data_IF_028665068557
#
_entry.id   IF_028665068557
#
_cell.length_a   1.000
_cell.length_b   1.000
_cell.length_c   1.000
_cell.angle_alpha   90.00
_cell.angle_beta   90.00
_cell.angle_gamma   90.00
#
_symmetry.space_group_name_H-M   'P 1'
#
loop_
_entity.id
_entity.type
_entity.pdbx_description
1 polymer ?
#
# COMPACT_ATOMS: atom_id res chain seq x y z
N UNK A 1 0.49 -10.88 11.92
CA UNK A 1 -0.97 -10.63 12.31
C UNK A 1 -1.66 -11.61 11.62
N UNK A 2 -2.39 -12.37 12.39
CA UNK A 2 -3.65 -13.26 11.78
C UNK A 2 -4.42 -12.34 11.03
N UNK A 3 -4.30 -12.75 9.77
CA UNK A 3 -5.96 -11.50 8.89
C UNK A 3 -7.22 -12.14 9.54
N UNK A 4 -8.28 -11.36 9.96
CA UNK A 4 -9.14 -12.00 10.17
C UNK A 4 -10.05 -12.22 8.85
N UNK A 5 -10.47 -13.41 8.91
CA UNK A 5 -11.43 -13.86 7.57
C UNK A 5 -12.46 -13.39 7.78
N UNK A 6 -12.37 -12.12 6.45
CA UNK A 6 -14.02 -11.31 6.25
C UNK A 6 -15.45 -12.15 5.73
N UNK A 7 -16.23 -11.55 5.87
CA UNK A 7 -17.65 -12.03 5.11
C UNK A 7 -17.54 -12.67 3.62
N UNK A 8 -16.37 -11.68 2.87
CA UNK A 8 -16.12 -11.80 1.85
C UNK A 8 -15.61 -13.23 1.01
N UNK A 9 -14.33 -13.77 2.15
CA UNK A 9 -13.59 -14.93 2.04
C UNK A 9 -14.66 -16.21 1.93
N UNK A 10 -15.64 -16.07 2.32
CA UNK A 10 -16.68 -17.11 2.02
C UNK A 10 -17.25 -17.16 0.71
N UNK A 11 -17.61 -16.01 -0.18
CA UNK A 11 -17.45 -15.50 -1.33
C UNK A 11 -17.35 -15.56 -2.51
N UNK A 12 -17.35 -16.24 -3.50
CA UNK A 12 -17.15 -16.84 -4.68
C UNK A 12 -17.01 -15.22 -5.44
N UNK A 13 -16.30 -14.32 -5.50
CA UNK A 13 -16.03 -13.22 -6.33
C UNK A 13 -16.28 -12.95 -7.61
N UNK A 14 -15.22 -13.90 -8.25
CA UNK A 14 -15.12 -14.12 -9.41
C UNK A 14 -16.24 -15.00 -10.07
N UNK A 15 -17.43 -15.85 -9.28
CA UNK A 15 -18.35 -16.19 -9.74
C UNK A 15 -19.34 -14.51 -9.61
N UNK A 16 -19.41 -14.11 -8.70
CA UNK A 16 -20.23 -12.97 -8.90
C UNK A 16 -19.79 -11.79 -9.89
N UNK A 17 -18.62 -11.41 -10.12
CA UNK A 17 -18.35 -10.55 -11.38
C UNK A 17 -19.10 -11.33 -12.73
N UNK A 18 -19.08 -12.51 -13.11
CA UNK A 18 -19.14 -13.23 -14.09
C UNK A 18 -20.52 -12.97 -14.33
N UNK A 19 -21.60 -13.23 -13.24
CA UNK A 19 -22.76 -13.29 -13.21
C UNK A 19 -23.48 -11.78 -13.69
N UNK A 20 -22.66 -11.21 -12.37
CA UNK A 20 -22.98 -9.64 -12.90
C UNK A 20 -22.64 -8.49 -14.35
N UNK A 21 -22.22 -9.27 -14.97
CA UNK A 21 -21.85 -8.49 -16.08
C UNK A 21 -22.51 -9.52 -17.19
N UNK A 22 -22.59 -10.44 -16.94
CA UNK A 22 -24.14 -11.54 -17.91
C UNK A 22 -25.49 -10.84 -17.73
N UNK A 23 -25.76 -10.24 -16.34
CA UNK A 23 -26.85 -9.46 -16.25
C UNK A 23 -26.97 -8.36 -16.92
N UNK A 24 -26.04 -7.16 -16.58
CA UNK A 24 -26.06 -6.42 -17.07
C UNK A 24 -25.66 -6.26 -18.97
N UNK A 25 -25.14 -6.98 -19.50
CA UNK A 25 -25.22 -7.52 -20.76
C UNK A 25 -26.67 -7.45 -21.62
N UNK A 26 -27.44 -8.47 -20.77
CA UNK A 26 -28.88 -8.70 -20.90
C UNK A 26 -29.42 -7.39 -20.77
N UNK A 27 -29.44 -6.52 -19.55
CA UNK A 27 -30.58 -5.16 -19.35
C UNK A 27 -29.89 -4.11 -20.82
N UNK A 28 -28.92 -4.31 -21.23
CA UNK A 28 -28.44 -3.47 -22.48
C UNK A 28 -28.98 -3.73 -23.68
N UNK A 29 -29.39 -5.01 -23.57
CA UNK A 29 -30.31 -5.51 -24.81
C UNK A 29 -32.24 -4.61 -24.49
N UNK A 30 -32.14 -4.44 -23.44
CA UNK A 30 -33.55 -4.41 -22.89
C UNK A 30 -33.66 -2.58 -22.59
N UNK A 31 -33.45 -2.02 -23.99
CA UNK A 31 -33.81 0.07 -23.66
C UNK A 31 -32.67 0.75 -22.03
N UNK A 32 -32.10 -0.36 -21.11
CA UNK A 32 -31.42 -0.28 -20.48
C UNK A 32 -32.24 -0.44 -18.52
N UNK A 33 -31.46 -0.88 -17.59
CA UNK A 33 -32.12 -1.39 -16.60
C UNK A 33 -33.44 -0.81 -15.33
N UNK A 34 -34.05 0.48 -16.25
CA UNK A 34 -35.15 0.93 -16.13
C UNK A 34 -36.47 0.44 -16.76
N UNK A 35 -36.14 -0.04 -18.27
CA UNK A 35 -36.92 -0.70 -18.90
C UNK A 35 -36.71 -2.11 -18.80
N UNK A 36 -35.75 -2.65 -18.44
CA UNK A 36 -35.88 -3.90 -17.86
C UNK A 36 -36.74 -4.18 -16.19
N UNK A 37 -36.59 -3.69 -15.59
CA UNK A 37 -37.53 -3.58 -14.17
C UNK A 37 -38.88 -3.40 -14.61
N UNK A 38 -39.24 -2.19 -15.74
CA UNK A 38 -40.17 -1.94 -15.92
C UNK A 38 -41.53 -3.00 -16.97
N UNK A 39 -40.38 -3.90 -17.61
CA UNK A 39 -40.50 -5.14 -18.72
C UNK A 39 -40.28 -6.42 -17.94
N UNK A 40 -40.40 -6.91 -16.77
CA UNK A 40 -39.48 -8.24 -16.50
C UNK A 40 -40.27 -8.58 -14.91
N UNK A 41 -41.02 -9.18 -14.61
CA UNK A 41 -41.16 -10.02 -13.39
C UNK A 41 -40.55 -10.87 -13.29
N UNK A 42 -39.24 -10.59 -13.44
CA UNK A 42 -38.12 -11.91 -12.89
C UNK A 42 -36.92 -10.83 -13.02
N UNK A 43 -36.62 -10.83 -11.36
CA UNK A 43 -35.29 -11.07 -10.53
C UNK A 43 -35.28 -12.82 -10.93
N UNK A 44 -36.20 -13.61 -11.34
CA UNK A 44 -36.34 -14.70 -11.08
C UNK A 44 -35.19 -15.57 -12.14
N UNK A 45 -34.49 -15.03 -12.94
CA UNK A 45 -33.94 -15.52 -14.22
C UNK A 45 -31.98 -15.93 -14.18
N UNK A 46 -31.71 -16.07 -12.56
CA UNK A 46 -30.30 -15.81 -12.26
C UNK A 46 -30.56 -16.06 -11.07
N UNK A 47 -30.69 -17.24 -10.11
CA UNK A 47 -30.98 -18.03 -8.99
C UNK A 47 -29.50 -17.49 -8.68
N UNK A 48 -27.80 -18.28 -9.26
CA UNK A 48 -26.81 -17.36 -8.61
C UNK A 48 -26.51 -16.51 -8.28
N UNK A 49 -27.04 -15.95 -8.89
CA UNK A 49 -26.99 -13.66 -9.16
C UNK A 49 -27.54 -13.30 -7.91
N UNK A 50 -28.65 -14.17 -7.31
CA UNK A 50 -29.56 -13.81 -6.41
C UNK A 50 -29.16 -14.28 -4.98
N UNK A 51 -28.63 -15.13 -5.53
CA UNK A 51 -27.89 -15.70 -4.03
C UNK A 51 -26.06 -15.19 -3.78
N UNK A 52 -25.71 -14.86 -4.54
CA UNK A 52 -24.16 -14.02 -4.85
C UNK A 52 -24.12 -12.83 -4.08
N UNK A 53 -25.76 -12.02 -5.00
CA UNK A 53 -25.58 -10.94 -4.82
C UNK A 53 -26.94 -10.49 -3.21
N UNK A 54 -26.37 -10.86 -2.28
CA UNK A 54 -27.85 -10.42 -1.64
C UNK A 54 -27.41 -9.40 -0.87
N UNK A 55 -28.34 -8.19 -0.49
CA UNK A 55 -28.06 -7.10 0.15
C UNK A 55 -27.03 -7.29 1.24
N UNK A 56 -27.23 -8.36 2.11
CA UNK A 56 -25.93 -8.32 3.17
C UNK A 56 -24.48 -8.46 2.45
N UNK A 57 -24.37 -8.93 1.27
CA UNK A 57 -23.11 -9.22 1.02
C UNK A 57 -22.99 -7.95 -0.11
N UNK A 58 -23.74 -7.02 -0.54
CA UNK A 58 -23.39 -5.67 -1.21
C UNK A 58 -23.25 -4.78 0.02
N UNK A 59 -24.07 -4.87 1.10
CA UNK A 59 -23.11 -4.09 2.28
C UNK A 59 -21.63 -4.40 2.41
N UNK A 60 -21.55 -5.88 2.87
CA UNK A 60 -20.18 -6.45 2.88
C UNK A 60 -19.12 -5.89 2.39
N UNK A 61 -19.59 -5.89 0.74
CA UNK A 61 -18.82 -5.31 -0.29
C UNK A 61 -18.22 -3.52 -0.21
N UNK A 62 -19.33 -3.19 0.20
CA UNK A 62 -19.62 -1.41 0.48
C UNK A 62 -18.38 -1.13 1.86
N UNK A 63 -18.91 -1.82 2.92
CA UNK A 63 -17.73 -1.89 3.94
C UNK A 63 -16.42 -1.94 3.72
N UNK A 64 -15.79 -3.05 2.84
CA UNK A 64 -14.10 -3.72 2.48
C UNK A 64 -13.88 -2.45 2.06
N UNK A 65 -14.84 -2.26 0.62
CA UNK A 65 -14.26 -0.93 -0.56
C UNK A 65 -13.87 0.08 0.61
N UNK A 66 -15.04 0.93 1.77
CA UNK A 66 -14.83 1.84 2.66
C UNK A 66 -13.07 1.58 3.06
N UNK A 67 -13.43 1.04 3.86
CA UNK A 67 -12.11 0.07 4.48
C UNK A 67 -10.99 0.21 3.58
N UNK A 68 -10.77 -0.68 3.00
CA UNK A 68 -9.35 -0.82 1.97
C UNK A 68 -9.36 0.37 1.04
N UNK A 69 -10.06 1.49 0.79
CA UNK A 69 -9.58 3.13 0.49
C UNK A 69 -8.92 3.70 1.88
N UNK A 70 -9.59 3.64 2.86
CA UNK A 70 -8.73 4.59 3.82
C UNK A 70 -7.50 3.91 4.20
N UNK A 71 -7.63 2.70 4.06
CA UNK A 71 -6.41 1.72 4.32
C UNK A 71 -5.34 2.14 3.52
N UNK A 72 -5.75 2.24 2.07
CA UNK A 72 -4.84 2.56 1.13
C UNK A 72 -4.62 4.45 1.26
N UNK A 73 -5.54 5.14 1.68
CA UNK A 73 -5.14 6.67 1.76
C UNK A 73 -4.25 6.68 2.66
N UNK A 74 -4.33 5.62 4.36
CA UNK A 74 -3.18 5.99 4.84
C UNK A 74 -2.32 5.37 5.16
N UNK A 75 -1.86 4.30 4.08
CA UNK A 75 -0.46 3.74 3.20
C UNK A 75 0.00 4.69 2.36
N UNK A 76 -0.68 5.56 1.75
CA UNK A 76 -0.32 6.32 0.75
C UNK A 76 0.49 7.85 1.59
N UNK A 77 -0.63 8.29 2.69
CA UNK A 77 0.21 9.07 3.62
C UNK A 77 1.69 8.99 4.04
N UNK A 78 1.42 7.52 4.76
CA UNK A 78 2.91 7.14 5.45
C UNK A 78 4.07 7.12 3.70
N UNK A 79 3.93 6.62 3.14
CA UNK A 79 4.77 6.59 1.65
C UNK A 79 5.12 8.35 1.87
N UNK A 80 4.11 8.95 1.67
CA UNK A 80 4.71 10.26 1.65
C UNK A 80 5.16 11.08 2.84
N UNK A 81 5.29 10.68 4.13
CA UNK A 81 5.89 11.14 5.50
C UNK A 81 7.14 10.58 5.03
N UNK A 82 7.26 9.16 4.71
CA UNK A 82 8.78 8.97 4.35
C UNK A 82 9.83 9.32 3.72
N UNK A 83 8.93 9.43 2.49
CA UNK A 83 9.85 10.09 1.96
C UNK A 83 10.40 11.69 1.98
N UNK A 84 9.09 12.47 2.49
CA UNK A 84 9.81 13.90 3.50
C UNK A 84 10.63 13.72 4.78
N UNK A 85 10.84 12.79 4.78
CA UNK A 85 11.76 12.11 6.41
C UNK A 85 12.78 12.29 5.49
N UNK A 86 13.13 11.05 4.55
CA UNK A 86 14.09 10.57 3.73
C UNK A 86 14.78 12.03 3.03
N UNK A 87 14.10 12.97 2.23
CA UNK A 87 13.95 13.88 1.56
C UNK A 87 14.99 15.02 2.62
N UNK A 88 14.34 15.42 4.30
CA UNK A 88 14.99 15.79 5.23
C UNK A 88 16.55 15.41 5.49
N UNK A 89 16.55 14.11 5.47
CA UNK A 89 17.76 13.90 5.92
C UNK A 89 19.11 13.65 4.68
N UNK A 90 18.32 13.62 4.37
CA UNK A 90 18.91 14.15 2.92
C UNK A 90 19.74 15.41 3.10
N UNK A 91 18.97 16.29 2.65
CA UNK A 91 19.25 18.16 2.62
C UNK A 91 20.13 18.19 3.67
N UNK A 92 19.93 17.47 5.01
CA UNK A 92 20.92 17.74 5.94
C UNK A 92 22.09 17.03 5.98
N UNK A 93 22.18 16.10 4.99
CA UNK A 93 23.66 15.38 4.77
C UNK A 93 24.33 16.24 3.23
N UNK A 94 23.38 17.10 2.52
CA UNK A 94 24.02 18.01 1.50
C UNK A 94 24.84 19.42 1.84
N UNK A 95 23.67 19.67 3.26
CA UNK A 95 24.01 20.86 4.38
C UNK A 95 25.69 20.63 4.62
N UNK A 96 25.91 19.28 5.11
CA UNK A 96 27.01 19.19 5.67
C UNK A 96 27.99 19.23 4.80
N UNK A 97 27.87 18.51 3.38
CA UNK A 97 28.89 18.66 2.07
C UNK A 97 29.66 19.85 2.03
N UNK A 98 28.31 21.10 1.74
CA UNK A 98 27.96 22.20 1.64
C UNK A 98 29.42 23.06 2.42
N UNK A 99 28.95 22.96 3.45
CA UNK A 99 29.78 23.97 5.08
C UNK A 99 30.77 23.05 5.07
N UNK A 100 30.85 21.85 5.05
CA UNK A 100 33.01 21.34 4.30
C UNK A 100 33.61 22.01 3.54
N UNK A 101 33.10 21.97 2.44
CA UNK A 101 33.48 22.16 1.51
C UNK A 101 34.19 23.41 0.73
N UNK A 102 33.00 24.47 1.34
CA UNK A 102 32.25 26.10 1.01
C UNK A 102 32.70 26.61 2.87
N UNK A 103 32.22 26.32 3.74
CA UNK A 103 32.01 27.00 5.13
C UNK A 103 32.71 26.91 5.54
N UNK A 104 32.96 26.34 7.41
CA UNK A 104 33.50 26.36 8.20
C UNK A 104 34.57 25.28 8.33
N UNK A 105 33.89 24.37 7.86
CA UNK A 105 34.97 23.16 7.79
C UNK A 105 34.01 21.48 8.34
N UNK A 106 34.16 20.67 8.67
CA UNK A 106 33.56 19.11 8.52
C UNK A 106 33.36 19.41 9.87
N UNK A 107 33.58 19.96 11.17
CA UNK A 107 33.44 19.70 12.43
C UNK A 107 32.07 20.99 12.22
N UNK A 108 31.77 22.21 11.49
CA UNK A 108 30.66 22.52 11.12
C UNK A 108 29.42 22.17 10.20
N UNK A 109 29.99 21.23 9.93
CA UNK A 109 29.35 19.73 8.54
C UNK A 109 28.51 18.93 9.35
N UNK A 110 29.13 18.65 10.96
CA UNK A 110 28.61 17.55 11.19
C UNK A 110 27.27 18.18 12.69
N UNK A 111 27.46 19.33 12.42
CA UNK A 111 25.79 19.89 13.09
C UNK A 111 25.17 19.48 12.01
N UNK A 112 25.24 19.72 10.89
CA UNK A 112 24.21 19.44 10.18
C UNK A 112 23.54 18.03 10.35
N UNK A 113 24.57 17.46 10.18
CA UNK A 113 23.93 16.00 10.68
C UNK A 113 23.29 15.52 11.76
N UNK A 114 24.18 15.91 12.51
CA UNK A 114 23.95 15.86 14.62
C UNK A 114 22.33 16.87 14.53
N UNK A 115 21.78 17.90 14.04
CA UNK A 115 20.53 18.54 13.76
C UNK A 115 19.38 17.85 13.25
N UNK A 116 20.16 16.91 12.03
CA UNK A 116 18.81 15.83 11.13
C UNK A 116 18.52 14.83 12.30
N UNK A 117 20.08 14.33 13.16
CA UNK A 117 19.06 12.70 13.90
C UNK A 117 18.68 13.40 15.34
N UNK A 118 18.46 14.44 15.64
CA UNK A 118 18.10 15.09 17.41
C UNK A 118 16.31 14.71 17.52
N UNK A 119 16.05 13.80 16.78
CA UNK A 119 15.04 12.85 17.27
C UNK A 119 14.96 11.83 18.26
N UNK A 120 13.83 11.48 18.58
CA UNK A 120 13.84 10.25 20.26
C UNK A 120 13.99 9.02 19.30
N UNK A 121 15.32 8.49 19.97
CA UNK A 121 15.37 6.88 19.15
C UNK A 121 16.66 7.06 17.74
N UNK A 122 16.78 8.12 17.52
CA UNK A 122 17.61 8.52 16.16
C UNK A 122 18.98 8.96 15.72
N UNK A 123 19.86 9.14 17.57
CA UNK A 123 21.27 8.97 17.83
C UNK A 123 21.57 7.95 18.04
N UNK A 124 22.92 7.18 18.04
CA UNK A 124 23.29 5.78 18.60
C UNK A 124 23.18 5.79 20.21
N UNK A 125 23.12 4.96 20.70
CA UNK A 125 23.23 4.84 22.33
C UNK A 125 24.74 5.39 22.76
N UNK A 126 24.55 6.55 23.42
CA UNK A 126 25.86 7.08 24.64
C UNK A 126 27.13 6.71 24.57
N UNK A 127 27.11 5.29 25.32
CA UNK A 127 28.03 4.16 25.28
C UNK A 127 28.53 3.66 23.76
N UNK A 128 27.88 3.88 22.77
CA UNK A 128 28.56 3.29 21.41
C UNK A 128 29.34 4.07 20.91
N UNK A 129 31.08 3.62 20.46
CA UNK A 129 32.31 3.91 20.45
C UNK A 129 32.69 3.39 19.15
N UNK A 130 32.36 2.26 18.43
CA UNK A 130 33.05 1.40 17.51
C UNK A 130 32.16 1.81 16.43
N UNK A 131 32.18 3.14 15.79
CA UNK A 131 31.36 3.85 14.25
C UNK A 131 30.73 2.18 13.53
N UNK A 132 31.93 1.35 12.84
CA UNK A 132 32.17 0.41 12.20
C UNK A 132 31.54 -0.87 12.56
N UNK A 133 31.83 -1.29 13.96
CA UNK A 133 30.91 -2.45 14.48
C UNK A 133 29.52 -2.15 14.60
N UNK A 134 29.11 -0.93 14.61
CA UNK A 134 27.71 -0.55 14.94
C UNK A 134 27.11 -0.47 13.67
N UNK A 135 27.51 0.20 12.48
CA UNK A 135 26.76 -0.29 11.33
C UNK A 135 26.72 -1.44 10.91
N UNK A 136 27.84 -2.25 10.82
CA UNK A 136 27.36 -3.86 10.48
C UNK A 136 26.83 -4.77 11.40
N UNK A 137 26.37 -4.44 12.44
CA UNK A 137 25.10 -4.56 12.97
C UNK A 137 24.24 -4.23 12.80
N UNK A 138 23.68 -3.24 12.37
CA UNK A 138 22.54 -2.22 12.13
C UNK A 138 21.79 -2.82 10.69
N UNK A 139 22.98 -2.95 9.85
CA UNK A 139 22.68 -2.71 8.35
C UNK A 139 21.93 -4.08 7.72
N UNK A 140 21.87 -5.27 8.67
CA UNK A 140 21.61 -6.17 8.70
C UNK A 140 20.61 -6.79 8.21
N UNK A 141 19.41 -6.32 9.33
CA UNK A 141 18.00 -5.68 9.31
C UNK A 141 17.12 -5.02 8.04
N UNK A 142 18.31 -3.96 7.69
CA UNK A 142 17.69 -3.39 6.53
C UNK A 142 17.87 -3.96 5.22
N UNK A 143 19.18 -4.70 5.19
CA UNK A 143 19.77 -5.16 3.88
C UNK A 143 18.88 -6.58 3.83
N UNK A 144 18.27 -7.25 4.56
CA UNK A 144 17.33 -8.20 4.51
C UNK A 144 15.72 -7.64 4.41
N UNK A 145 15.34 -6.77 4.80
CA UNK A 145 13.79 -5.93 4.55
C UNK A 145 14.20 -5.46 3.20
N UNK A 146 15.16 -5.01 2.61
CA UNK A 146 15.13 -4.55 1.19
C UNK A 146 15.53 -5.85 0.28
N UNK A 147 15.59 -6.89 0.67
CA UNK A 147 15.79 -7.84 -0.34
C UNK A 147 14.58 -8.43 -0.46
N UNK A 148 13.44 -8.27 0.76
CA UNK A 148 12.14 -8.87 0.50
C UNK A 148 11.42 -8.19 -0.42
N UNK A 149 11.66 -6.77 -0.27
CA UNK A 149 11.23 -5.77 -1.06
C UNK A 149 11.14 -5.66 -2.80
N UNK A 150 12.59 -5.98 -2.96
CA UNK A 150 13.09 -6.55 -4.39
C UNK A 150 12.53 -7.66 -4.48
N UNK A 151 12.34 -8.73 -4.11
CA UNK A 151 11.79 -10.37 -4.54
C UNK A 151 10.01 -10.07 -4.59
N UNK A 152 9.45 -9.27 -3.61
CA UNK A 152 8.36 -9.23 -4.30
C UNK A 152 7.95 -8.21 -5.55
N UNK A 153 8.97 -7.28 -5.67
CA UNK A 153 8.89 -6.82 -7.07
C UNK A 153 9.41 -7.49 -8.45
N UNK A 154 10.12 -8.03 -7.87
CA UNK A 154 10.56 -9.16 -9.23
C UNK A 154 9.38 -9.97 -9.48
N UNK A 155 8.88 -10.36 -8.62
CA UNK A 155 7.61 -11.58 -8.95
C UNK A 155 6.28 -10.60 -9.37
N UNK A 156 6.24 -9.30 -8.90
CA UNK A 156 5.06 -8.87 -9.54
C UNK A 156 5.58 -8.14 -11.16
N UNK A 157 6.41 -7.96 -11.35
CA UNK A 157 6.98 -7.67 -12.72
C UNK A 157 6.73 -8.94 -13.43
N UNK A 158 7.56 -10.24 -13.04
CA UNK A 158 7.20 -11.20 -14.28
C UNK A 158 6.04 -11.69 -14.18
N UNK A 159 4.98 -11.56 -13.23
CA UNK A 159 3.48 -11.82 -13.84
C UNK A 159 2.56 -11.25 -14.27
N UNK A 160 3.44 -9.18 -14.21
CA UNK A 160 2.61 -8.75 -15.40
C UNK A 160 3.33 -8.77 -16.93
N UNK A 161 3.91 -9.48 -17.17
CA UNK A 161 4.69 -9.71 -18.38
C UNK A 161 4.47 -11.07 -18.80
N UNK A 162 3.95 -12.27 -17.86
CA UNK A 162 3.41 -13.38 -17.99
C UNK A 162 1.68 -12.92 -18.83
N UNK A 163 1.58 -12.08 -18.42
CA UNK A 163 -0.19 -11.86 -18.68
C UNK A 163 -0.56 -10.96 -20.44
N UNK A 164 -0.85 -12.19 -21.32
CA UNK A 164 -1.18 -12.33 -22.38
C UNK A 164 -1.90 -11.03 -23.24
#
# INVERSE_FOLDING_TARGET
MPVEKTALDSIDLDALHVAAKAAAEDVIRSHGWRGMVEDADLLGTDERYLSLADPAVVCALIDELKASRENYEGARMRIKELDLLFGRYLLGMRGAVIEWQHGQGAERGMQWIWNGLAGPGELPPEDETQAQAYFDREIVAIEAGLEEVYAFFEKRRATKQAKP
#
